data_IF_192343611934
#
_entry.id   IF_192343611934
#
_cell.length_a   1.000
_cell.length_b   1.000
_cell.length_c   1.000
_cell.angle_alpha   90.00
_cell.angle_beta   90.00
_cell.angle_gamma   90.00
#
_symmetry.space_group_name_H-M   'P 1'
#
loop_
_entity.id
_entity.type
_entity.pdbx_description
1 polymer ?
#
# COMPACT_ATOMS: atom_id res chain seq x y z
N UNK A 1 14.31 -9.50 10.67
CA UNK A 1 13.71 -8.62 11.56
C UNK A 1 12.14 -8.71 10.88
N UNK A 2 10.81 -9.17 11.79
CA UNK A 2 9.80 -8.68 11.31
C UNK A 2 9.23 -7.27 11.25
N UNK A 3 8.45 -6.85 10.33
CA UNK A 3 8.31 -6.12 9.50
C UNK A 3 6.72 -5.39 10.62
N UNK A 4 6.82 -5.40 11.56
CA UNK A 4 5.61 -5.55 12.63
C UNK A 4 4.69 -4.47 12.13
N UNK A 5 5.13 -3.24 11.38
CA UNK A 5 3.74 -1.99 11.40
C UNK A 5 3.44 -2.47 9.74
N UNK A 6 3.96 -3.20 9.12
CA UNK A 6 3.11 -3.14 7.97
C UNK A 6 2.16 -4.35 7.79
N UNK A 7 0.71 -3.62 7.95
CA UNK A 7 -0.83 -4.47 7.42
C UNK A 7 -0.56 -5.46 6.62
N UNK A 8 -1.34 -6.29 6.28
CA UNK A 8 -2.00 -7.22 5.41
C UNK A 8 -3.15 -7.29 5.19
N UNK A 9 -3.11 -6.28 3.82
CA UNK A 9 -4.94 -6.52 3.47
C UNK A 9 -5.53 -7.39 2.84
N UNK A 10 -6.40 -7.45 3.18
CA UNK A 10 -6.85 -8.72 2.49
C UNK A 10 -8.79 -8.81 2.00
N UNK A 11 -8.90 -9.25 0.89
CA UNK A 11 -10.39 -8.87 0.84
C UNK A 11 -11.48 -8.60 1.79
N UNK A 12 -11.33 -9.54 2.83
CA UNK A 12 -12.28 -9.20 4.19
C UNK A 12 -12.40 -8.46 4.85
N UNK A 13 -10.41 -7.75 5.09
CA UNK A 13 -10.52 -6.75 5.89
C UNK A 13 -10.50 -5.11 5.23
N UNK A 14 -10.35 -5.51 3.91
CA UNK A 14 -10.23 -3.88 3.25
C UNK A 14 -11.33 -2.93 3.68
N UNK A 15 -12.47 -3.15 3.63
CA UNK A 15 -13.21 -1.81 3.87
C UNK A 15 -13.79 -1.19 5.10
N UNK A 16 -13.04 -2.22 6.05
CA UNK A 16 -12.78 -1.84 7.65
C UNK A 16 -11.50 -1.09 8.11
N UNK A 17 -10.07 -1.98 7.74
CA UNK A 17 -9.05 -1.24 7.60
C UNK A 17 -8.70 -0.38 6.91
N UNK A 18 -9.63 0.00 5.28
CA UNK A 18 -8.69 0.79 4.19
C UNK A 18 -9.91 1.80 4.00
N UNK A 19 -11.01 1.07 4.04
CA UNK A 19 -11.82 2.57 3.53
C UNK A 19 -12.48 3.14 4.67
N UNK A 20 -12.87 2.54 5.55
CA UNK A 20 -13.19 3.45 7.07
C UNK A 20 -12.17 3.78 8.14
N UNK A 21 -10.75 3.41 7.79
CA UNK A 21 -9.82 4.18 8.29
C UNK A 21 -9.73 5.68 8.74
N UNK A 22 -9.52 6.26 9.76
CA UNK A 22 -9.50 7.59 10.46
C UNK A 22 -8.48 8.43 9.95
N UNK A 23 -7.20 7.60 9.39
CA UNK A 23 -5.98 8.01 8.97
C UNK A 23 -5.98 7.24 7.53
N UNK A 24 -4.89 8.34 7.03
CA UNK A 24 -4.93 7.85 5.52
C UNK A 24 -4.33 6.42 5.36
N UNK A 25 -4.51 6.11 4.46
CA UNK A 25 -3.56 4.14 4.14
C UNK A 25 -3.04 4.11 3.14
N UNK A 26 -1.66 3.57 2.92
CA UNK A 26 -1.23 3.21 1.66
C UNK A 26 -1.46 1.81 1.80
N UNK A 27 -1.81 1.64 0.86
CA UNK A 27 -1.95 -0.01 0.04
C UNK A 27 -0.37 -0.24 -1.00
N UNK A 28 0.18 -1.01 -0.61
CA UNK A 28 1.25 -2.05 -1.66
C UNK A 28 0.54 -2.98 -2.85
N UNK A 29 0.24 -3.13 -3.61
CA UNK A 29 -0.43 -4.04 -4.52
C UNK A 29 0.88 -4.88 -5.07
N UNK A 30 0.86 -6.06 -4.36
CA UNK A 30 2.01 -6.76 -4.39
C UNK A 30 1.68 -8.39 -4.69
N UNK A 31 2.92 -8.89 -5.40
CA UNK A 31 2.91 -10.71 -5.29
C UNK A 31 3.89 -11.04 -5.23
N UNK A 32 4.14 -12.42 -5.04
CA UNK A 32 5.26 -13.21 -4.62
C UNK A 32 6.14 -13.41 -5.35
N UNK A 33 5.67 -13.58 -6.63
CA UNK A 33 6.54 -13.95 -7.63
C UNK A 33 7.11 -12.26 -8.31
N UNK A 34 6.49 -11.24 -7.78
CA UNK A 34 7.11 -10.31 -8.52
C UNK A 34 8.52 -9.73 -7.91
N UNK A 35 9.51 -9.82 -8.64
CA UNK A 35 10.68 -9.40 -8.08
C UNK A 35 11.51 -7.95 -7.81
N UNK A 36 10.66 -6.73 -8.48
CA UNK A 36 10.47 -5.77 -8.41
C UNK A 36 9.77 -4.92 -7.09
N UNK A 37 8.78 -6.31 -6.88
CA UNK A 37 8.17 -5.82 -5.59
C UNK A 37 8.93 -6.10 -4.26
N UNK A 38 9.79 -7.32 -3.97
CA UNK A 38 10.61 -7.52 -3.14
C UNK A 38 11.78 -6.22 -3.05
N UNK A 39 11.86 -5.22 -4.13
CA UNK A 39 13.04 -4.32 -4.09
C UNK A 39 12.43 -2.99 -3.33
N UNK A 40 11.10 -3.13 -3.41
CA UNK A 40 10.11 -2.04 -2.75
C UNK A 40 9.96 -2.19 -1.64
N UNK A 41 9.64 -3.42 -1.12
CA UNK A 41 9.21 -3.90 0.18
C UNK A 41 9.84 -3.23 1.26
N UNK A 42 11.51 -2.90 1.31
CA UNK A 42 11.88 -2.05 2.13
C UNK A 42 11.85 -0.89 2.61
N UNK A 43 11.62 0.21 1.25
CA UNK A 43 10.82 0.86 1.25
C UNK A 43 9.65 1.46 1.80
N UNK A 44 8.25 0.47 1.53
CA UNK A 44 7.19 0.58 2.34
C UNK A 44 7.48 0.45 3.80
N UNK A 45 8.38 -0.72 4.27
CA UNK A 45 9.08 -1.03 5.74
C UNK A 45 9.06 0.27 6.39
N UNK A 46 10.03 0.87 5.75
CA UNK A 46 10.81 2.09 6.47
C UNK A 46 9.69 3.05 6.44
N UNK A 47 8.52 3.24 5.57
CA UNK A 47 7.50 4.21 5.64
C UNK A 47 6.76 3.94 6.75
N UNK A 48 6.37 2.70 6.82
CA UNK A 48 5.23 2.10 7.76
C UNK A 48 5.96 2.57 9.49
N UNK A 49 7.25 2.20 9.95
CA UNK A 49 7.89 3.00 10.81
C UNK A 49 7.95 4.32 10.78
N UNK A 50 8.66 5.23 9.65
CA UNK A 50 8.31 6.51 9.82
C UNK A 50 7.05 7.44 10.69
N UNK A 51 5.91 6.82 9.33
CA UNK A 51 4.68 7.60 9.63
C UNK A 51 3.55 6.77 10.53
N UNK A 52 4.42 5.88 11.43
CA UNK A 52 3.56 5.38 12.10
C UNK A 52 2.60 6.02 13.14
N UNK A 53 1.29 5.68 13.32
CA UNK A 53 0.02 6.89 13.74
C UNK A 53 -0.29 8.31 13.05
N UNK A 54 0.40 8.43 11.54
CA UNK A 54 -0.19 9.01 10.71
C UNK A 54 -0.71 8.80 9.33
N UNK A 55 -0.22 7.39 8.92
CA UNK A 55 -0.39 7.08 7.96
C UNK A 55 -0.29 5.34 8.21
N UNK A 56 -1.59 4.92 8.19
CA UNK A 56 -1.50 3.64 8.05
C UNK A 56 -0.87 2.69 6.63
N UNK A 57 0.52 1.79 6.78
CA UNK A 57 0.94 1.41 5.57
C UNK A 57 1.04 0.11 5.72
N UNK A 58 0.53 -0.94 4.49
CA UNK A 58 0.61 -2.47 4.19
C UNK A 58 0.16 -2.34 2.77
N UNK A 59 0.45 -3.74 2.70
CA UNK A 59 0.25 -4.57 1.11
C UNK A 59 -0.92 -5.59 1.29
N UNK A 60 -1.46 -6.16 0.18
CA UNK A 60 -2.48 -6.59 -0.44
C UNK A 60 -1.58 -7.35 -1.74
N UNK A 61 -1.83 -8.84 -1.41
CA UNK A 61 -1.74 -9.77 -2.61
C UNK A 61 -2.84 -9.43 -3.71
N UNK A 62 -2.07 -9.48 -5.16
CA UNK A 62 -3.01 -9.43 -5.87
C UNK A 62 -3.58 -10.66 -6.30
N UNK A 63 -3.03 -11.62 -6.06
CA UNK A 63 -3.65 -12.82 -6.47
C UNK A 63 -4.36 -13.47 -5.25
N UNK A 64 -4.24 -13.29 -4.05
CA UNK A 64 -5.34 -13.28 -3.19
C UNK A 64 -6.83 -12.33 -3.17
N UNK A 65 -5.95 -11.21 -3.94
CA UNK A 65 -7.76 -10.80 -4.22
C UNK A 65 -7.57 -9.81 -5.43
N UNK A 66 -7.73 -10.34 -6.50
CA UNK A 66 -7.97 -10.44 -7.84
C UNK A 66 -9.03 -9.24 -8.42
N UNK A 67 -10.00 -9.46 -8.04
CA UNK A 67 -11.61 -8.79 -8.08
C UNK A 67 -11.16 -7.44 -7.52
N UNK A 68 -10.39 -7.14 -6.26
CA UNK A 68 -10.04 -5.90 -5.30
C UNK A 68 -9.43 -5.39 -6.27
N UNK A 69 -8.09 -5.56 -6.30
CA UNK A 69 -6.94 -5.10 -7.90
C UNK A 69 -7.27 -4.61 -8.69
N UNK A 70 -8.03 -5.32 -9.63
CA UNK A 70 -8.96 -5.33 -10.47
C UNK A 70 -10.07 -3.81 -10.50
N UNK A 71 -11.01 -3.68 -9.52
CA UNK A 71 -11.48 -2.55 -8.97
C UNK A 71 -10.94 -1.34 -9.01
N UNK A 72 -9.28 -1.48 -7.89
CA UNK A 72 -8.81 -0.28 -8.08
C UNK A 72 -7.99 0.42 -9.36
N UNK A 73 -8.07 -0.76 -10.89
CA UNK A 73 -7.25 -0.22 -11.61
C UNK A 73 -5.98 -0.53 -11.31
N UNK A 74 -5.13 -1.70 -10.49
CA UNK A 74 -4.36 -2.21 -10.88
C UNK A 74 -3.92 -3.17 -12.05
N UNK A 75 -3.40 -2.86 -12.89
CA UNK A 75 -2.74 -3.48 -13.98
C UNK A 75 -1.72 -4.31 -14.26
N UNK A 76 -0.65 -3.45 -12.78
CA UNK A 76 1.06 -4.62 -12.81
C UNK A 76 1.07 -4.09 -11.53
N UNK A 77 2.49 -5.04 -10.84
CA UNK A 77 2.40 -4.88 -9.98
C UNK A 77 4.09 -4.44 -9.58
N UNK A 78 5.11 -3.70 -8.71
CA UNK A 78 4.09 -3.46 -7.89
C UNK A 78 3.47 -2.10 -8.13
N UNK A 79 2.27 -1.55 -7.59
CA UNK A 79 1.16 -0.59 -7.48
C UNK A 79 0.92 0.32 -6.00
N UNK A 80 1.42 1.24 -5.27
CA UNK A 80 1.30 1.93 -4.22
C UNK A 80 0.04 2.67 -4.80
N UNK A 81 -1.30 2.27 -3.72
CA UNK A 81 -2.53 3.38 -4.20
C UNK A 81 -2.44 3.88 -2.77
N UNK A 82 -3.09 5.39 -2.30
CA UNK A 82 -2.80 6.12 -1.27
C UNK A 82 -4.57 6.21 -1.14
N UNK A 83 -5.09 5.89 0.06
CA UNK A 83 -6.46 6.38 0.39
C UNK A 83 -6.72 6.94 1.13
N UNK A 84 -7.70 7.75 1.31
CA UNK A 84 -8.23 9.25 2.61
C UNK A 84 -9.44 8.86 2.52
N UNK A 85 -10.59 8.70 3.54
CA UNK A 85 -11.35 9.13 3.69
C UNK A 85 -12.28 7.76 2.64
N UNK A 86 -12.16 7.01 2.36
CA UNK A 86 -12.70 5.65 1.68
C UNK A 86 -12.36 6.37 0.38
N UNK A 87 -11.46 7.18 0.06
CA UNK A 87 -11.56 7.46 -1.43
C UNK A 87 -9.78 7.24 -1.73
N UNK A 88 -10.02 6.84 -2.92
CA UNK A 88 -8.45 6.68 -3.49
C UNK A 88 -7.97 7.83 -3.90
N UNK A 89 -6.92 8.74 -3.87
CA UNK A 89 -6.35 10.05 -3.75
C UNK A 89 -5.02 10.01 -4.37
N UNK A 90 -4.41 9.18 -4.41
CA UNK A 90 -3.01 9.15 -4.91
C UNK A 90 -2.46 7.45 -5.60
N UNK A 91 -1.83 7.80 -6.51
CA UNK A 91 -0.96 6.36 -6.70
C UNK A 91 -0.01 6.35 -7.49
N UNK A 92 0.95 5.74 -7.67
CA UNK A 92 2.17 5.52 -7.91
C UNK A 92 2.57 3.98 -8.15
N UNK A 93 2.86 4.00 -9.72
CA UNK A 93 2.95 2.37 -10.45
C UNK A 93 3.83 1.97 -10.56
N UNK A 94 4.31 0.70 -10.77
CA UNK A 94 6.42 0.48 -10.50
C UNK A 94 7.57 0.90 -9.52
N UNK A 95 7.74 -0.14 -9.83
CA UNK A 95 9.11 0.14 -8.69
C UNK A 95 9.81 1.81 -8.65
N UNK A 96 9.76 1.87 -7.41
CA UNK A 96 10.41 3.73 -7.16
C UNK A 96 10.93 3.84 -5.68
N UNK A 97 11.47 5.36 -5.62
CA UNK A 97 12.37 5.32 -4.48
C UNK A 97 11.82 5.51 -3.38
N UNK A 98 12.21 6.07 -1.77
CA UNK A 98 11.91 5.83 -0.81
C UNK A 98 11.17 7.38 -0.88
N UNK A 99 12.14 8.71 -1.20
CA UNK A 99 11.63 9.76 -1.36
C UNK A 99 10.46 9.89 -2.75
N UNK A 100 10.35 9.44 -3.26
CA UNK A 100 8.85 9.30 -4.12
C UNK A 100 7.27 8.70 -3.58
N UNK A 101 7.94 7.24 -2.37
CA UNK A 101 6.29 6.79 -1.31
C UNK A 101 6.33 7.87 -0.68
N UNK A 102 7.43 8.76 0.33
CA UNK A 102 7.86 9.39 0.90
C UNK A 102 6.76 11.12 0.66
N UNK A 103 7.23 11.25 -0.18
CA UNK A 103 6.11 12.18 -1.22
C UNK A 103 4.72 12.29 -0.84
N UNK A 104 4.40 11.10 -1.27
CA UNK A 104 3.17 10.66 -1.94
C UNK A 104 2.19 10.76 -0.51
N UNK A 105 2.77 10.31 0.50
CA UNK A 105 2.13 10.51 1.93
C UNK A 105 1.92 11.45 2.51
N UNK A 106 2.98 12.09 1.97
CA UNK A 106 3.21 13.44 2.88
C UNK A 106 2.63 15.19 2.55
N UNK A 107 2.27 14.84 1.48
CA UNK A 107 1.77 15.86 0.77
C UNK A 107 0.37 16.33 1.12
N UNK A 108 0.23 17.70 1.48
CA UNK A 108 -0.68 18.63 2.16
C UNK A 108 -1.88 18.58 2.04
#
# INVERSE_FOLDING_TARGET
MASQNVHTFTAENFESEVLQSPIPVLVDFTATWCGPCKALAPFVEKLANEFQGKVKVGKLDIDAAPKLAQGYGVRSVPTCILFEGGNKVKQQVGLTTYEKLAQLVSAP
#
